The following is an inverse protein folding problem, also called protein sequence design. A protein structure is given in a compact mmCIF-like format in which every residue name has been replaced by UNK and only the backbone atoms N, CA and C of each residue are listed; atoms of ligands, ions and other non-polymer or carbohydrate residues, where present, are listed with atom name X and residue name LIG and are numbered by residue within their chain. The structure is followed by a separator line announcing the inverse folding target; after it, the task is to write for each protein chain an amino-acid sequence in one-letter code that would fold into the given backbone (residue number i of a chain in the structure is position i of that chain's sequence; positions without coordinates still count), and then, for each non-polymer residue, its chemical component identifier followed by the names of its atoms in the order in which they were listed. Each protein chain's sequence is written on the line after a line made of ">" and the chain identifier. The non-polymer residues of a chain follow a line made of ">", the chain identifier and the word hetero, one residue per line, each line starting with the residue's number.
data_IF_734903430325
#
_entry.id   IF_734903430325
#
_cell.length_a   1.000
_cell.length_b   1.000
_cell.length_c   1.000
_cell.angle_alpha   90.00
_cell.angle_beta   90.00
_cell.angle_gamma   90.00
#
_symmetry.space_group_name_H-M   'P 1'
#
loop_
_entity.id
_entity.type
_entity.pdbx_description
1 polymer ?
#
# COMPACT_ATOMS: atom_id res chain seq x y z
N UNK A 1 -20.46 87.10 -25.35
CA UNK A 1 -19.97 86.91 -24.79
C UNK A 1 -20.22 85.60 -24.01
N UNK A 2 -19.69 84.79 -23.84
CA UNK A 2 -19.36 83.37 -22.84
C UNK A 2 -19.51 82.73 -23.94
N UNK A 3 -18.40 81.60 -24.44
CA UNK A 3 -18.03 80.28 -24.51
C UNK A 3 -18.46 79.18 -23.77
N UNK A 4 -19.05 78.47 -23.94
CA UNK A 4 -19.06 76.76 -23.42
C UNK A 4 -18.22 75.76 -24.36
N UNK A 5 -16.97 75.55 -23.62
CA UNK A 5 -16.37 74.54 -24.55
C UNK A 5 -17.08 73.26 -23.99
N UNK A 6 -17.77 72.43 -24.57
CA UNK A 6 -18.33 71.24 -24.45
C UNK A 6 -16.38 69.88 -24.60
N UNK A 7 -16.10 69.68 -23.50
CA UNK A 7 -15.45 68.79 -23.49
C UNK A 7 -15.95 67.29 -23.69
N UNK A 8 -16.12 66.67 -24.81
CA UNK A 8 -16.34 65.17 -25.32
C UNK A 8 -15.06 64.23 -24.54
N UNK A 9 -15.30 64.01 -23.52
CA UNK A 9 -14.74 62.87 -22.86
C UNK A 9 -14.98 61.25 -23.65
N UNK A 10 -14.44 60.78 -24.39
CA UNK A 10 -14.46 59.28 -24.92
C UNK A 10 -13.67 58.30 -24.37
N UNK A 11 -14.98 58.07 -23.49
CA UNK A 11 -14.73 56.79 -22.58
C UNK A 11 -14.17 55.75 -23.41
N UNK A 12 -12.88 55.16 -23.84
CA UNK A 12 -12.14 54.24 -24.19
C UNK A 12 -13.07 53.00 -23.05
N UNK A 13 -13.38 52.31 -23.48
CA UNK A 13 -13.74 50.79 -22.69
C UNK A 13 -12.83 50.30 -22.66
N UNK A 14 -11.63 50.27 -21.92
CA UNK A 14 -10.97 49.07 -21.81
C UNK A 14 -11.96 47.35 -21.64
N UNK A 15 -12.38 46.32 -22.33
CA UNK A 15 -12.46 45.42 -22.11
C UNK A 15 -11.93 44.86 -21.88
N UNK A 16 -11.49 44.96 -20.23
CA UNK A 16 -10.84 44.08 -19.07
C UNK A 16 -11.62 42.15 -19.08
N UNK A 17 -11.12 41.74 -20.00
CA UNK A 17 -11.38 40.09 -20.03
C UNK A 17 -11.01 39.91 -19.06
N UNK A 18 -11.91 39.73 -17.38
CA UNK A 18 -11.65 39.27 -15.90
C UNK A 18 -11.44 37.69 -16.93
N UNK A 19 -10.36 37.38 -16.91
CA UNK A 19 -10.20 35.97 -16.82
C UNK A 19 -10.99 35.32 -15.17
N UNK A 20 -11.85 34.82 -15.44
CA UNK A 20 -12.46 33.43 -14.16
C UNK A 20 -10.92 32.80 -14.00
N UNK A 21 -10.25 33.10 -13.14
CA UNK A 21 -9.87 32.38 -12.62
C UNK A 21 -10.24 30.86 -12.15
N UNK A 22 -10.66 30.11 -12.80
CA UNK A 22 -11.53 28.65 -12.04
C UNK A 22 -10.74 28.71 -10.84
N UNK A 23 -11.12 28.75 -9.84
CA UNK A 23 -10.69 27.83 -8.63
C UNK A 23 -11.03 26.27 -9.33
N UNK A 24 -9.22 25.99 -9.76
CA UNK A 24 -9.83 24.63 -9.89
C UNK A 24 -9.96 23.60 -8.61
N UNK A 25 -10.99 23.08 -8.82
CA UNK A 25 -11.92 22.27 -8.21
C UNK A 25 -10.80 20.77 -8.20
N UNK A 26 -10.17 20.33 -7.32
CA UNK A 26 -9.70 18.88 -7.32
C UNK A 26 -10.33 18.01 -8.11
N UNK A 27 -11.73 17.72 -7.93
CA UNK A 27 -12.35 16.58 -7.96
C UNK A 27 -13.63 17.40 -9.42
N UNK A 28 -13.62 16.23 -10.39
CA UNK A 28 -14.46 16.44 -10.90
C UNK A 28 -15.73 15.45 -11.47
N UNK A 29 -16.62 15.60 -12.36
CA UNK A 29 -17.72 14.22 -12.05
C UNK A 29 -18.08 14.70 -13.44
N UNK A 30 -18.41 13.54 -13.88
CA UNK A 30 -18.43 13.33 -15.48
C UNK A 30 -20.06 12.02 -15.51
N UNK A 31 -21.29 12.53 -16.29
CA UNK A 31 -22.05 11.14 -16.27
C UNK A 31 -22.11 10.40 -17.38
N UNK A 32 -22.13 9.17 -17.27
CA UNK A 32 -21.75 8.69 -18.64
C UNK A 32 -22.71 7.63 -18.57
N UNK A 33 -22.75 6.67 -19.83
CA UNK A 33 -24.05 5.30 -19.95
C UNK A 33 -23.11 4.34 -20.42
N UNK A 34 -23.56 2.93 -19.89
CA UNK A 34 -22.74 1.82 -20.96
C UNK A 34 -23.85 1.79 -21.99
N UNK A 35 -23.21 1.06 -22.80
CA UNK A 35 -24.01 0.38 -23.95
C UNK A 35 -25.33 -0.93 -23.45
N UNK A 36 -25.32 -1.04 -22.01
CA UNK A 36 -25.80 -1.55 -21.37
C UNK A 36 -27.38 -1.11 -20.45
N UNK A 37 -26.99 0.59 -20.75
CA UNK A 37 -27.97 1.07 -20.44
C UNK A 37 -27.64 1.96 -18.65
N UNK A 38 -26.92 1.17 -18.00
CA UNK A 38 -26.02 1.45 -16.81
C UNK A 38 -25.84 2.77 -16.50
N UNK A 39 -26.57 3.94 -16.10
CA UNK A 39 -25.79 5.53 -16.06
C UNK A 39 -24.91 5.47 -14.60
N UNK A 40 -23.66 6.01 -14.86
CA UNK A 40 -22.79 6.08 -13.81
C UNK A 40 -22.42 7.72 -13.56
N UNK A 41 -21.89 7.94 -12.46
CA UNK A 41 -20.68 8.93 -12.35
C UNK A 41 -19.49 8.80 -12.50
N UNK A 42 -19.03 8.94 -13.43
CA UNK A 42 -17.39 8.73 -13.64
C UNK A 42 -16.66 10.36 -12.29
N UNK A 43 -16.01 9.85 -11.25
CA UNK A 43 -15.62 10.49 -10.84
C UNK A 43 -13.92 11.05 -10.91
N UNK A 44 -12.80 11.87 -11.38
CA UNK A 44 -12.02 11.87 -11.39
C UNK A 44 -11.00 13.25 -10.54
N UNK A 45 -9.74 12.98 -10.57
CA UNK A 45 -8.92 14.13 -10.04
C UNK A 45 -8.76 13.85 -8.52
N UNK A 46 -7.99 14.64 -7.82
CA UNK A 46 -7.11 14.62 -6.59
C UNK A 46 -8.38 15.16 -5.66
N UNK A 47 -8.80 14.80 -4.49
CA UNK A 47 -9.39 15.12 -3.10
C UNK A 47 -8.82 16.30 -2.67
N UNK A 48 -9.39 17.55 -3.15
CA UNK A 48 -9.13 18.74 -2.55
C UNK A 48 -9.97 19.06 -1.04
N UNK A 49 -9.15 19.95 -0.28
CA UNK A 49 -9.89 20.29 0.78
C UNK A 49 -11.43 21.44 0.92
N UNK A 50 -10.94 21.99 -0.12
CA UNK A 50 -12.15 22.62 -0.85
C UNK A 50 -12.70 22.53 -1.88
N UNK A 51 -13.35 21.15 -1.93
CA UNK A 51 -14.11 20.28 -3.51
C UNK A 51 -15.75 20.19 -2.77
N UNK A 52 -16.52 20.61 -3.35
CA UNK A 52 -17.95 21.03 -3.29
C UNK A 52 -18.62 19.71 -4.06
N UNK A 53 -19.14 18.57 -2.80
CA UNK A 53 -19.87 17.61 -3.37
C UNK A 53 -21.24 17.89 -3.69
N UNK A 54 -21.80 19.07 -3.10
CA UNK A 54 -23.19 19.21 -4.00
C UNK A 54 -23.35 19.28 -5.50
N UNK A 55 -22.29 19.79 -6.20
CA UNK A 55 -22.19 19.75 -7.47
C UNK A 55 -22.29 17.78 -8.03
N UNK A 56 -21.77 17.21 -7.42
CA UNK A 56 -22.10 15.92 -7.42
C UNK A 56 -23.23 14.92 -7.36
N UNK A 57 -23.86 15.66 -6.02
CA UNK A 57 -25.79 15.23 -6.04
C UNK A 57 -26.07 15.95 -6.80
N UNK A 58 -26.10 16.99 -7.17
CA UNK A 58 -26.94 17.71 -8.24
C UNK A 58 -26.84 16.80 -9.86
N UNK A 59 -25.74 16.29 -10.01
CA UNK A 59 -25.35 14.97 -11.14
C UNK A 59 -25.64 14.19 -10.82
N UNK A 60 -25.90 13.06 -9.48
CA UNK A 60 -26.40 12.15 -9.69
C UNK A 60 -28.43 12.17 -9.77
N UNK A 61 -28.31 13.05 -9.20
CA UNK A 61 -30.30 13.43 -9.63
C UNK A 61 -30.81 13.78 -10.96
N UNK A 62 -29.95 14.83 -11.70
CA UNK A 62 -30.09 15.04 -13.27
C UNK A 62 -29.96 13.94 -14.00
N UNK A 63 -28.81 13.20 -13.99
CA UNK A 63 -28.69 11.85 -14.90
C UNK A 63 -29.55 11.05 -14.31
N UNK A 64 -29.80 10.15 -13.15
CA UNK A 64 -30.45 9.41 -12.46
C UNK A 64 -29.49 8.23 -12.35
N UNK A 65 -28.37 8.52 -12.19
CA UNK A 65 -27.26 7.50 -12.38
C UNK A 65 -27.14 7.01 -11.42
N UNK A 66 -26.82 5.28 -11.05
CA UNK A 66 -26.69 4.42 -10.30
C UNK A 66 -25.87 3.98 -9.69
N UNK A 67 -24.63 3.88 -10.53
CA UNK A 67 -23.37 3.52 -9.89
C UNK A 67 -22.32 4.79 -9.96
N UNK A 68 -21.52 4.68 -8.97
CA UNK A 68 -19.99 5.66 -9.56
C UNK A 68 -18.66 4.85 -10.08
N UNK A 69 -17.61 5.37 -10.53
CA UNK A 69 -16.74 4.76 -11.06
C UNK A 69 -15.40 5.71 -10.43
N UNK A 70 -14.24 5.50 -10.37
CA UNK A 70 -13.13 6.33 -10.33
C UNK A 70 -12.32 5.98 -11.14
N UNK A 71 -11.79 7.41 -11.22
CA UNK A 71 -9.84 8.17 -11.57
C UNK A 71 -9.71 8.58 -11.09
N UNK A 72 -8.76 8.25 -9.79
CA UNK A 72 -8.12 9.12 -8.45
C UNK A 72 -6.95 8.69 -8.26
N UNK A 73 -5.79 9.52 -8.06
CA UNK A 73 -5.03 9.62 -7.33
C UNK A 73 -5.18 9.53 -5.97
N UNK A 74 -6.33 9.66 -5.23
CA UNK A 74 -6.76 10.12 -3.96
C UNK A 74 -6.25 11.73 -3.49
N UNK A 75 -6.27 11.77 -2.33
CA UNK A 75 -5.60 12.85 -1.88
C UNK A 75 -6.32 13.12 -0.11
N UNK A 76 -7.11 14.38 -0.19
CA UNK A 76 -7.73 14.70 1.18
C UNK A 76 -8.50 13.07 2.02
N UNK A 77 -8.75 12.84 2.60
CA UNK A 77 -9.12 12.07 3.56
C UNK A 77 -10.18 12.10 3.88
N UNK A 78 -10.83 13.12 4.34
CA UNK A 78 -11.87 13.49 5.18
C UNK A 78 -13.20 14.04 3.67
N UNK A 79 -12.36 14.37 2.64
CA UNK A 79 -13.33 14.80 1.55
C UNK A 79 -13.84 13.38 0.93
N UNK A 80 -12.56 12.38 0.75
CA UNK A 80 -13.12 11.11 0.21
C UNK A 80 -14.38 10.55 1.20
N UNK A 81 -14.23 10.30 2.62
CA UNK A 81 -15.12 10.30 3.51
C UNK A 81 -16.43 10.80 3.35
N UNK A 82 -16.55 12.05 3.24
CA UNK A 82 -17.66 12.89 3.12
C UNK A 82 -18.63 12.54 1.41
N UNK A 83 -17.34 12.46 0.60
CA UNK A 83 -18.07 11.53 -0.62
C UNK A 83 -18.79 9.94 -0.75
N UNK A 84 -17.59 9.23 -0.34
CA UNK A 84 -18.58 8.18 0.42
C UNK A 84 -19.51 7.84 1.09
N UNK A 85 -19.59 8.10 2.07
CA UNK A 85 -20.72 9.12 3.06
C UNK A 85 -22.35 9.26 1.85
N UNK A 86 -22.12 10.27 1.26
CA UNK A 86 -22.92 11.14 0.14
C UNK A 86 -23.55 9.52 -0.79
N UNK A 87 -22.15 9.18 -1.20
CA UNK A 87 -22.48 7.87 -2.26
C UNK A 87 -23.29 6.78 -1.85
N UNK A 88 -22.96 6.43 -0.32
CA UNK A 88 -24.00 5.59 0.31
C UNK A 88 -25.46 6.14 0.27
N UNK A 89 -25.62 7.04 1.34
CA UNK A 89 -27.03 8.40 1.33
C UNK A 89 -27.82 7.70 0.11
N UNK A 90 -27.64 8.46 -1.18
CA UNK A 90 -27.64 8.39 -2.49
C UNK A 90 -28.04 7.15 -2.90
N UNK A 91 -27.41 5.74 -2.46
CA UNK A 91 -27.87 4.30 -2.46
C UNK A 91 -27.22 4.01 -3.81
N UNK A 92 -25.98 4.75 -4.36
CA UNK A 92 -25.03 4.26 -5.59
C UNK A 92 -24.62 2.84 -5.27
N UNK A 93 -24.13 2.13 -6.37
CA UNK A 93 -23.09 1.15 -6.69
C UNK A 93 -21.67 1.97 -6.71
N UNK A 94 -20.62 1.31 -6.27
CA UNK A 94 -19.51 1.41 -6.89
C UNK A 94 -19.03 0.45 -7.71
N UNK A 95 -18.08 0.54 -8.66
CA UNK A 95 -17.46 0.01 -9.51
C UNK A 95 -16.32 0.57 -9.70
N UNK A 96 -15.16 -0.75 -10.04
CA UNK A 96 -13.95 0.02 -10.00
C UNK A 96 -13.15 -1.12 -10.60
N UNK A 97 -12.54 -0.88 -11.92
CA UNK A 97 -11.87 -1.50 -13.11
C UNK A 97 -10.13 -1.33 -12.73
N UNK A 98 -9.33 -2.32 -13.29
CA UNK A 98 -8.22 -2.10 -13.23
C UNK A 98 -7.74 -1.22 -14.38
N UNK A 99 -8.41 -1.07 -15.35
CA UNK A 99 -8.49 -0.14 -16.82
C UNK A 99 -8.17 1.31 -15.94
N UNK A 100 -8.73 1.88 -14.71
CA UNK A 100 -8.32 3.17 -13.93
C UNK A 100 -8.21 2.91 -12.87
N UNK A 101 -7.86 4.07 -12.22
CA UNK A 101 -6.81 4.43 -10.73
C UNK A 101 -8.27 4.63 -9.60
N UNK A 102 -7.53 3.93 -8.46
CA UNK A 102 -8.11 4.37 -8.19
C UNK A 102 -7.33 4.16 -6.27
N UNK A 103 -6.65 4.65 -5.87
CA UNK A 103 -5.61 4.82 -4.87
C UNK A 103 -5.94 5.67 -3.40
N UNK A 104 -5.30 5.42 -2.80
CA UNK A 104 -5.28 6.17 -1.34
C UNK A 104 -6.74 6.42 -0.58
N UNK A 105 -6.88 7.71 -0.25
CA UNK A 105 -8.08 8.40 -0.33
C UNK A 105 -9.21 7.96 -0.93
N UNK A 106 -9.32 7.92 -2.78
CA UNK A 106 -10.34 7.49 -3.64
C UNK A 106 -10.74 5.87 -2.78
N UNK A 107 -9.89 4.92 -2.24
CA UNK A 107 -10.23 3.49 -1.83
C UNK A 107 -11.39 3.92 -1.08
N UNK A 108 -11.33 5.07 -0.36
CA UNK A 108 -12.12 5.10 1.05
C UNK A 108 -13.94 5.63 0.57
N UNK A 109 -13.37 6.62 -0.22
CA UNK A 109 -14.69 7.30 -1.13
C UNK A 109 -15.70 5.93 -1.61
N UNK A 110 -14.64 4.87 -2.62
CA UNK A 110 -14.88 3.44 -3.16
C UNK A 110 -15.95 2.97 -2.10
N UNK A 111 -15.66 2.80 -0.76
CA UNK A 111 -15.96 1.87 0.20
C UNK A 111 -17.56 2.61 0.12
N UNK A 112 -18.14 3.78 -0.24
CA UNK A 112 -19.02 4.69 -0.19
C UNK A 112 -20.28 3.36 -0.83
N UNK A 113 -19.88 2.60 -1.71
CA UNK A 113 -20.74 1.85 -2.23
C UNK A 113 -21.93 1.32 -1.19
N UNK A 114 -23.13 1.13 -1.46
CA UNK A 114 -23.75 0.07 -1.33
C UNK A 114 -24.27 -1.12 -1.41
N UNK A 115 -23.20 -1.56 -3.05
CA UNK A 115 -22.77 -2.27 -3.69
C UNK A 115 -21.81 -2.22 -4.02
N UNK A 116 -20.47 -2.56 -3.85
CA UNK A 116 -19.37 -2.69 -4.27
C UNK A 116 -19.00 -3.78 -5.43
N UNK A 117 -18.37 -3.59 -6.57
CA UNK A 117 -17.65 -4.66 -7.37
C UNK A 117 -16.63 -3.76 -7.68
N UNK A 118 -15.15 -4.76 -7.83
CA UNK A 118 -13.93 -4.03 -8.61
C UNK A 118 -13.41 -5.32 -8.81
N UNK A 119 -12.39 -4.99 -9.42
CA UNK A 119 -11.38 -5.81 -10.17
C UNK A 119 -10.07 -6.75 -9.56
N UNK A 120 -9.95 -7.37 -9.65
CA UNK A 120 -8.39 -7.61 -8.56
C UNK A 120 -6.99 -6.70 -8.97
N UNK A 121 -7.07 -6.15 -7.87
CA UNK A 121 -6.28 -5.31 -8.76
C UNK A 121 -6.21 -3.83 -9.11
N UNK A 122 -7.26 -3.58 -8.68
CA UNK A 122 -7.93 -2.02 -8.90
C UNK A 122 -8.19 -0.79 -7.95
N UNK A 123 -7.94 -1.71 -6.71
CA UNK A 123 -7.87 -0.67 -5.58
C UNK A 123 -6.67 -0.67 -4.98
N UNK A 124 -6.15 0.66 -5.11
CA UNK A 124 -4.62 0.83 -4.72
C UNK A 124 -4.90 1.66 -2.77
N UNK A 125 -4.35 1.16 -1.74
CA UNK A 125 -3.88 1.39 -0.32
C UNK A 125 -2.56 1.22 -0.29
N UNK A 126 -2.53 2.39 0.63
CA UNK A 126 -1.10 2.63 1.20
C UNK A 126 -1.36 3.52 2.48
N UNK A 127 -0.47 4.31 3.51
CA UNK A 127 -0.48 5.13 4.37
C UNK A 127 -0.37 6.14 4.11
N UNK A 128 -2.03 6.76 3.80
CA UNK A 128 -2.25 8.06 3.48
C UNK A 128 -1.35 8.98 4.33
N UNK A 129 -0.79 10.27 3.90
CA UNK A 129 0.02 11.22 4.47
C UNK A 129 -1.25 12.08 5.09
N UNK A 130 -1.22 11.80 6.54
CA UNK A 130 -2.40 12.76 7.70
C UNK A 130 -1.49 13.71 7.57
N UNK A 131 -1.63 14.97 6.27
CA UNK A 131 -0.97 16.39 6.46
C UNK A 131 -2.13 17.38 5.80
N UNK A 132 -2.43 18.31 6.52
CA UNK A 132 -2.87 19.31 6.07
C UNK A 132 -1.86 20.79 6.05
N UNK A 133 -1.58 21.40 5.38
CA UNK A 133 -0.15 22.52 5.75
C UNK A 133 -0.37 23.02 6.57
N UNK A 134 -0.53 22.61 7.46
CA UNK A 134 -0.75 23.44 9.07
C UNK A 134 0.66 23.16 9.96
N UNK A 135 1.17 24.07 10.51
CA UNK A 135 2.82 24.06 11.15
C UNK A 135 2.47 23.27 12.53
N UNK A 136 1.76 21.85 12.66
CA UNK A 136 1.24 21.32 13.95
C UNK A 136 2.99 21.13 14.81
N UNK A 137 2.71 21.00 16.51
CA UNK A 137 3.95 20.89 17.26
C UNK A 137 3.48 19.34 16.98
N UNK A 138 5.00 18.68 17.23
CA UNK A 138 4.94 17.12 17.83
C UNK A 138 3.77 16.68 18.10
N UNK A 139 3.18 17.21 19.04
CA UNK A 139 1.91 16.56 19.91
C UNK A 139 0.53 16.77 19.59
N UNK A 140 0.01 17.92 18.61
CA UNK A 140 -0.53 18.29 17.82
C UNK A 140 -0.75 17.51 16.76
N UNK A 141 0.44 17.10 15.87
CA UNK A 141 0.36 16.12 14.74
C UNK A 141 0.42 14.42 15.33
N UNK A 142 0.66 14.15 16.36
CA UNK A 142 0.14 12.86 17.27
C UNK A 142 -1.23 13.04 17.56
N UNK A 143 -1.45 14.02 18.05
CA UNK A 143 -3.04 13.82 18.42
C UNK A 143 -4.23 13.27 17.14
N UNK A 144 -3.62 14.65 16.17
CA UNK A 144 -4.14 14.41 14.54
C UNK A 144 -4.46 13.31 14.58
N UNK A 145 -2.93 12.37 13.93
CA UNK A 145 -2.96 11.42 13.43
C UNK A 145 -3.81 10.03 14.11
N UNK A 146 -3.69 10.16 15.34
CA UNK A 146 -5.00 9.28 16.33
C UNK A 146 -6.36 9.66 15.83
N UNK A 147 -6.88 11.29 15.92
CA UNK A 147 -8.01 11.41 15.18
C UNK A 147 -8.43 11.01 14.26
N UNK A 148 -7.59 11.07 12.98
CA UNK A 148 -8.09 10.59 11.64
C UNK A 148 -8.20 8.82 11.78
N UNK A 149 -7.18 8.56 12.27
CA UNK A 149 -6.93 7.12 12.29
C UNK A 149 -8.66 6.52 12.72
N UNK A 150 -8.48 7.30 14.00
CA UNK A 150 -9.91 6.47 14.83
C UNK A 150 -11.35 6.87 13.96
N UNK A 151 -11.52 7.90 12.90
CA UNK A 151 -12.50 8.28 12.05
C UNK A 151 -12.66 7.57 10.39
N UNK A 152 -10.98 7.18 10.04
CA UNK A 152 -10.98 6.02 9.53
C UNK A 152 -11.41 4.98 9.57
N UNK A 153 -11.13 4.17 11.05
CA UNK A 153 -11.69 3.02 11.16
C UNK A 153 -13.18 3.40 11.19
N UNK A 154 -13.91 4.23 11.95
CA UNK A 154 -15.18 4.20 12.14
C UNK A 154 -15.91 4.19 11.10
N UNK A 155 -15.26 4.71 10.03
CA UNK A 155 -15.85 5.12 8.31
C UNK A 155 -16.02 3.47 8.22
N UNK A 156 -14.69 2.90 8.08
CA UNK A 156 -14.70 1.96 7.69
C UNK A 156 -15.73 0.35 8.17
N UNK A 157 -15.88 1.21 9.55
CA UNK A 157 -16.90 0.08 10.29
C UNK A 157 -18.36 0.52 9.66
N UNK A 158 -18.75 2.11 9.47
CA UNK A 158 -19.59 2.48 8.82
C UNK A 158 -20.18 1.95 7.39
N UNK A 159 -19.11 1.89 6.82
CA UNK A 159 -18.88 0.86 4.97
C UNK A 159 -19.40 -0.48 5.21
N UNK A 160 -19.43 -1.05 6.53
CA UNK A 160 -19.24 -3.12 6.56
C UNK A 160 -18.12 -3.50 5.83
N UNK A 161 -16.83 -2.37 6.05
CA UNK A 161 -15.37 -2.96 5.88
C UNK A 161 -14.46 -3.09 7.39
N UNK A 162 -13.81 -4.27 6.75
CA UNK A 162 -12.87 -5.02 8.54
C UNK A 162 -12.01 -3.75 8.26
N UNK A 163 -11.73 -3.06 9.78
CA UNK A 163 -11.01 -2.11 9.83
C UNK A 163 -9.39 -2.81 9.95
N UNK A 164 -9.37 -3.97 9.73
CA UNK A 164 -7.86 -4.62 9.59
C UNK A 164 -7.73 -3.93 8.08
N UNK A 165 -8.22 -4.07 7.58
CA UNK A 165 -7.37 -2.94 6.11
C UNK A 165 -6.82 -1.81 6.11
N UNK A 166 -7.42 -1.20 7.03
CA UNK A 166 -6.33 -0.24 7.69
C UNK A 166 -4.95 -0.53 8.04
N UNK A 167 -4.64 -1.21 9.14
CA UNK A 167 -3.60 -2.10 9.19
C UNK A 167 -2.92 -2.42 7.74
N UNK A 168 -3.64 -3.03 6.42
CA UNK A 168 -2.98 -3.52 5.53
C UNK A 168 -2.35 -2.36 5.66
N UNK A 169 -3.13 -0.75 4.79
CA UNK A 169 -3.01 0.18 4.36
C UNK A 169 -1.88 0.82 5.01
N UNK A 170 -1.31 0.78 6.47
CA UNK A 170 -0.63 1.51 7.19
C UNK A 170 0.81 0.76 7.08
N UNK A 171 0.78 -0.39 6.49
CA UNK A 171 2.18 -0.99 5.93
C UNK A 171 3.52 -0.54 5.32
N UNK A 172 2.63 0.05 4.23
CA UNK A 172 2.65 0.78 3.10
C UNK A 172 3.20 2.36 3.14
N UNK A 173 4.29 2.18 2.94
CA UNK A 173 4.53 4.31 2.90
C UNK A 173 3.87 4.91 1.82
N UNK A 174 3.82 6.35 1.51
CA UNK A 174 2.83 7.13 0.58
C UNK A 174 3.21 6.87 -0.70
N UNK A 175 4.52 6.33 -1.15
CA UNK A 175 5.06 6.12 -2.54
C UNK A 175 5.38 5.02 -2.65
N UNK A 176 4.75 3.56 -2.01
CA UNK A 176 4.40 2.22 -2.54
C UNK A 176 2.99 2.05 -2.13
N UNK A 177 2.29 1.27 -3.27
CA UNK A 177 1.06 1.44 -3.05
C UNK A 177 0.81 0.24 -3.41
N UNK A 178 -0.01 -0.48 -2.62
CA UNK A 178 -0.10 -2.08 -2.49
C UNK A 178 -2.41 -1.99 -2.93
N UNK A 179 -2.16 -2.11 -4.37
CA UNK A 179 -3.10 -3.24 -5.12
C UNK A 179 -3.75 -4.35 -4.75
N UNK A 180 -4.69 -4.28 -3.90
CA UNK A 180 -5.45 -5.55 -3.69
C UNK A 180 -5.99 -6.68 -4.29
N UNK A 181 -5.81 -7.90 -4.01
CA UNK A 181 -6.31 -9.16 -4.62
C UNK A 181 -7.76 -9.35 -4.33
N UNK A 182 -7.93 -10.18 -5.79
CA UNK A 182 -9.98 -10.46 -4.44
C UNK A 182 -9.97 -11.05 -3.31
N UNK A 183 -8.83 -11.80 -3.12
CA UNK A 183 -9.20 -12.56 -2.09
C UNK A 183 -8.64 -11.49 -0.93
N UNK A 184 -8.26 -10.81 -1.11
CA UNK A 184 -7.89 -9.40 -0.08
C UNK A 184 -8.77 -8.34 0.21
N UNK A 185 -9.58 -8.19 -1.15
CA UNK A 185 -10.83 -7.85 -1.30
C UNK A 185 -11.86 -8.42 -0.67
N UNK A 186 -12.32 -9.18 -1.06
CA UNK A 186 -13.19 -10.47 0.19
C UNK A 186 -12.92 -10.51 1.30
N UNK A 187 -11.66 -10.74 2.00
CA UNK A 187 -11.79 -10.88 3.42
C UNK A 187 -11.45 -9.90 4.09
N UNK A 188 -11.29 -8.58 3.71
CA UNK A 188 -11.44 -7.39 4.20
C UNK A 188 -13.22 -6.63 4.02
N UNK A 189 -13.53 -7.43 2.95
CA UNK A 189 -15.04 -6.47 2.71
C UNK A 189 -15.10 -5.90 1.75
N UNK A 190 -13.69 -5.52 1.06
CA UNK A 190 -13.80 -3.79 0.09
C UNK A 190 -14.74 -4.39 -0.59
N UNK A 191 -15.09 -5.83 -1.05
CA UNK A 191 -15.96 -6.38 -2.43
C UNK A 191 -17.49 -6.09 -2.00
N UNK A 192 -18.69 -6.18 -2.24
CA UNK A 192 -20.03 -6.98 -1.99
C UNK A 192 -20.27 -8.32 -2.26
N UNK A 193 -19.33 -8.41 -3.71
CA UNK A 193 -19.60 -9.26 -4.69
C UNK A 193 -18.43 -10.19 -4.48
N UNK A 194 -17.79 -11.61 -4.29
CA UNK A 194 -17.03 -12.16 -4.54
C UNK A 194 -17.74 -13.34 -5.00
N UNK A 195 -17.36 -13.70 -6.50
CA UNK A 195 -17.52 -15.40 -6.97
C UNK A 195 -16.91 -16.41 -6.46
N UNK A 196 -17.62 -17.09 -5.45
CA UNK A 196 -17.34 -18.22 -4.61
C UNK A 196 -17.63 -18.09 -3.54
N UNK A 197 -18.63 -17.22 -2.57
CA UNK A 197 -18.90 -17.20 -1.20
C UNK A 197 -20.28 -18.26 -1.35
N UNK A 198 -20.12 -19.32 -2.30
CA UNK A 198 -20.92 -20.26 -1.85
C UNK A 198 -20.98 -21.76 -1.95
N UNK A 199 -20.27 -22.33 -1.09
CA UNK A 199 -20.21 -23.64 -0.52
C UNK A 199 -19.30 -23.75 1.08
N UNK A 200 -19.91 -23.15 2.28
CA UNK A 200 -19.35 -23.60 3.43
C UNK A 200 -20.32 -24.81 3.83
N UNK A 201 -19.60 -26.18 3.43
CA UNK A 201 -20.33 -27.01 4.30
C UNK A 201 -20.16 -27.58 5.17
N UNK A 202 -21.21 -27.01 6.08
CA UNK A 202 -21.27 -27.71 7.59
C UNK A 202 -21.00 -28.94 7.48
N UNK A 203 -20.11 -29.46 7.67
CA UNK A 203 -20.20 -30.90 8.40
C UNK A 203 -20.63 -31.16 10.09
N UNK A 204 -21.60 -31.44 10.24
CA UNK A 204 -21.65 -31.76 11.20
C UNK A 204 -21.26 -33.00 11.25
N UNK A 205 -20.01 -33.12 12.41
CA UNK A 205 -19.69 -34.67 12.97
C UNK A 205 -19.79 -34.80 14.20
N UNK A 206 -21.03 -36.13 14.03
CA UNK A 206 -21.14 -36.97 14.72
C UNK A 206 -20.27 -37.19 15.47
N UNK A 207 -20.20 -37.61 17.51
CA UNK A 207 -19.07 -38.15 18.36
C UNK A 207 -19.46 -39.41 18.09
N UNK A 208 -18.05 -40.20 17.86
CA UNK A 208 -18.06 -41.71 17.94
C UNK A 208 -17.51 -41.88 19.09
N UNK A 209 -17.62 -43.02 19.81
CA UNK A 209 -17.42 -43.77 21.64
C UNK A 209 -15.97 -44.03 21.73
N UNK A 210 -15.44 -43.25 22.62
CA UNK A 210 -14.41 -43.14 22.97
C UNK A 210 -13.98 -44.51 23.47
N UNK A 211 -13.19 -45.28 23.24
CA UNK A 211 -12.24 -46.74 23.89
C UNK A 211 -11.30 -46.07 25.07
N UNK A 212 -11.06 -47.32 25.99
CA UNK A 212 -10.03 -46.49 27.02
C UNK A 212 -8.50 -46.37 26.93
N UNK A 213 -7.79 -45.73 27.66
CA UNK A 213 -6.36 -45.67 26.83
C UNK A 213 -5.84 -46.53 27.55
N UNK A 214 -4.34 -47.12 26.76
CA UNK A 214 -3.49 -47.90 26.96
C UNK A 214 -2.16 -47.05 28.14
N UNK A 215 -1.34 -47.68 28.32
CA UNK A 215 -0.33 -47.07 28.94
C UNK A 215 0.78 -46.64 28.29
N UNK A 216 1.67 -46.20 28.35
CA UNK A 216 3.23 -45.11 27.82
C UNK A 216 4.09 -46.02 27.26
N UNK A 217 4.89 -46.12 26.55
CA UNK A 217 5.53 -46.87 26.41
C UNK A 217 7.27 -46.56 26.41
N UNK A 218 8.05 -47.34 27.36
CA UNK A 218 9.34 -46.91 27.94
C UNK A 218 10.11 -46.02 26.75
N UNK A 219 10.53 -45.09 27.07
CA UNK A 219 11.76 -44.12 26.38
C UNK A 219 12.96 -44.89 26.00
N UNK A 220 13.50 -45.47 24.77
CA UNK A 220 14.53 -45.01 24.35
C UNK A 220 15.16 -43.53 23.67
N UNK A 221 16.27 -43.24 23.45
CA UNK A 221 16.91 -42.30 23.41
C UNK A 221 16.57 -41.58 22.14
N UNK A 222 15.57 -40.51 21.96
CA UNK A 222 15.54 -39.90 20.79
C UNK A 222 16.60 -39.28 20.02
N UNK A 223 17.07 -39.52 18.88
CA UNK A 223 18.50 -38.59 18.55
C UNK A 223 17.95 -36.85 18.46
N UNK A 224 18.86 -36.37 19.09
CA UNK A 224 18.75 -35.01 19.42
C UNK A 224 18.06 -34.01 18.15
N UNK A 225 16.47 -33.52 18.22
CA UNK A 225 16.04 -32.90 16.87
C UNK A 225 17.28 -31.90 16.53
N UNK A 226 17.15 -31.63 14.71
CA UNK A 226 17.64 -31.29 14.32
C UNK A 226 17.48 -29.21 14.49
N UNK A 227 18.68 -28.82 14.92
CA UNK A 227 18.17 -27.53 15.74
C UNK A 227 16.96 -26.68 14.75
N UNK A 228 16.26 -26.07 15.65
CA UNK A 228 15.14 -25.29 15.14
C UNK A 228 16.15 -24.08 14.60
N UNK A 229 15.81 -23.85 13.36
CA UNK A 229 16.59 -22.76 13.07
C UNK A 229 16.32 -21.22 14.17
N UNK A 230 16.90 -20.28 14.25
CA UNK A 230 16.75 -19.35 15.29
C UNK A 230 16.31 -18.23 14.49
N UNK A 231 15.60 -18.05 15.23
CA UNK A 231 14.22 -16.90 14.75
C UNK A 231 14.71 -15.17 15.17
N UNK A 232 16.03 -15.22 15.98
CA UNK A 232 15.69 -14.12 16.56
C UNK A 232 16.69 -13.05 15.37
N UNK A 233 16.35 -11.88 15.13
CA UNK A 233 16.85 -11.08 14.28
C UNK A 233 18.16 -10.41 15.29
N UNK A 234 19.37 -10.80 14.72
CA UNK A 234 20.26 -9.75 15.42
C UNK A 234 21.04 -8.44 15.27
N UNK A 235 21.35 -7.54 16.03
CA UNK A 235 20.86 -6.31 16.08
C UNK A 235 22.49 -5.73 14.83
N UNK A 236 21.96 -5.04 14.16
CA UNK A 236 22.38 -4.46 12.98
C UNK A 236 23.33 -3.02 13.50
N UNK A 237 24.97 -3.45 13.36
CA UNK A 237 25.80 -2.33 13.71
C UNK A 237 26.77 -1.90 12.27
N UNK A 238 26.58 -2.39 11.67
CA UNK A 238 27.15 -1.87 9.97
C UNK A 238 26.54 -2.50 8.84
N UNK A 239 26.90 -1.49 7.83
CA UNK A 239 26.78 -2.33 6.14
C UNK A 239 26.87 -1.25 5.42
N UNK A 240 26.32 -1.53 4.04
CA UNK A 240 26.39 -0.50 2.93
C UNK A 240 25.10 -0.42 2.03
N UNK A 241 25.22 1.17 1.80
CA UNK A 241 24.35 1.49 1.30
C UNK A 241 23.36 0.41 -0.16
N UNK A 242 22.33 -0.32 -0.37
CA UNK A 242 22.37 -0.44 -1.75
C UNK A 242 20.90 -0.60 -2.00
N UNK A 243 20.82 0.62 -3.07
CA UNK A 243 19.17 0.94 -3.49
C UNK A 243 18.86 0.61 -4.96
N UNK A 244 18.11 0.66 -5.55
CA UNK A 244 17.45 0.38 -6.74
C UNK A 244 18.38 1.68 -7.89
N UNK A 245 18.17 3.04 -7.03
CA UNK A 245 18.56 4.10 -8.23
C UNK A 245 20.25 4.67 -8.12
N UNK A 246 20.76 3.19 -7.39
CA UNK A 246 22.89 3.61 -7.05
C UNK A 246 22.92 4.15 -5.99
N UNK A 247 22.13 4.73 -5.12
CA UNK A 247 22.47 6.17 -4.58
C UNK A 247 20.91 5.91 -3.59
N UNK A 248 20.92 6.16 -2.33
CA UNK A 248 20.35 6.67 -1.02
C UNK A 248 20.86 7.58 -0.31
N UNK A 249 19.07 8.34 0.18
CA UNK A 249 19.37 9.82 0.89
C UNK A 249 19.83 9.93 2.04
N UNK A 250 20.50 10.31 2.66
CA UNK A 250 20.89 10.44 4.50
C UNK A 250 20.16 11.75 4.66
N UNK A 251 19.31 11.52 5.61
CA UNK A 251 17.88 12.14 5.58
C UNK A 251 18.09 12.68 7.74
N UNK A 252 17.83 14.10 7.55
CA UNK A 252 18.28 14.68 9.02
C UNK A 252 16.91 14.37 9.79
N UNK A 253 16.06 13.62 9.77
CA UNK A 253 15.12 12.88 10.54
C UNK A 253 14.57 11.30 10.02
N UNK A 254 14.16 10.66 10.94
CA UNK A 254 13.73 9.56 10.30
C UNK A 254 12.41 9.57 9.54
N UNK A 255 12.26 10.12 8.82
CA UNK A 255 10.95 10.40 7.71
C UNK A 255 11.50 10.54 5.97
N UNK A 256 10.73 9.87 5.27
CA UNK A 256 10.73 10.34 3.64
C UNK A 256 10.50 11.65 3.41
N UNK A 257 10.62 12.84 3.92
CA UNK A 257 9.91 14.01 3.41
C UNK A 257 11.30 15.20 4.04
N UNK A 258 12.07 14.12 4.72
CA UNK A 258 12.94 15.17 5.93
C UNK A 258 14.24 15.34 4.12
N UNK A 259 14.57 16.65 4.83
CA UNK A 259 16.06 17.34 4.54
C UNK A 259 16.50 16.33 4.14
N UNK A 260 17.47 16.32 3.15
CA UNK A 260 18.77 15.60 3.04
C UNK A 260 20.31 16.54 3.16
N UNK A 261 20.78 15.37 4.23
CA UNK A 261 22.10 16.02 5.10
C UNK A 261 22.85 15.35 3.63
N UNK A 262 22.99 14.18 3.00
CA UNK A 262 23.43 13.83 2.11
C UNK A 262 22.89 12.73 1.16
N UNK A 263 23.68 12.19 0.03
CA UNK A 263 23.44 11.10 -1.27
C UNK A 263 24.59 10.29 -0.99
N UNK A 264 24.10 9.09 -0.55
CA UNK A 264 25.29 8.14 -0.39
C UNK A 264 24.94 7.06 -1.29
N UNK A 265 26.30 6.72 -2.25
CA UNK A 265 26.19 5.67 -3.29
C UNK A 265 26.06 4.32 -3.10
N UNK A 266 26.02 3.79 -3.89
CA UNK A 266 25.71 2.45 -3.42
C UNK A 266 26.85 2.37 -3.23
N UNK A 267 27.14 0.96 -2.31
CA UNK A 267 28.35 0.43 -1.20
C UNK A 267 28.92 1.12 -0.40
N UNK A 268 29.07 2.75 -0.14
CA UNK A 268 28.87 3.34 0.84
C UNK A 268 28.74 2.52 2.17
N UNK A 269 30.35 2.87 3.16
CA UNK A 269 29.83 1.93 4.07
C UNK A 269 29.05 2.77 4.99
N UNK A 270 28.88 2.37 5.99
CA UNK A 270 27.70 2.84 7.26
C UNK A 270 27.94 2.74 8.45
N UNK A 271 27.79 3.22 9.70
CA UNK A 271 28.26 2.54 10.98
C UNK A 271 25.77 2.59 11.28
N UNK A 272 25.65 1.51 11.73
CA UNK A 272 24.38 2.00 12.30
C UNK A 272 24.94 2.16 13.96
N UNK A 273 24.06 3.24 14.50
CA UNK A 273 23.98 3.59 15.52
C UNK A 273 22.99 3.10 16.77
N UNK A 274 21.80 3.01 16.22
CA UNK A 274 20.72 3.24 16.33
C UNK A 274 19.35 2.70 15.53
N UNK A 275 18.81 2.24 15.88
CA UNK A 275 16.96 1.96 14.79
C UNK A 275 16.38 2.77 15.14
N UNK A 276 15.56 3.35 14.76
CA UNK A 276 14.12 4.34 14.94
C UNK A 276 13.27 3.81 13.83
N UNK A 277 12.37 2.40 14.44
CA UNK A 277 11.26 2.35 13.83
C UNK A 277 11.78 1.18 12.14
N UNK A 278 11.54 2.12 10.88
CA UNK A 278 12.21 1.51 9.96
C UNK A 278 13.31 2.43 9.24
N UNK A 279 14.08 2.74 9.97
CA UNK A 279 15.26 3.97 10.25
C UNK A 279 16.34 3.66 10.82
N UNK A 280 17.17 3.26 9.90
CA UNK A 280 18.63 3.19 10.74
C UNK A 280 19.09 4.59 10.87
N UNK A 281 19.71 5.33 12.34
CA UNK A 281 20.63 6.13 12.72
C UNK A 281 22.07 5.34 11.99
N UNK A 282 22.18 6.58 11.01
CA UNK A 282 23.61 5.77 10.63
C UNK A 282 25.09 6.76 10.28
N UNK A 283 26.15 6.66 10.63
CA UNK A 283 27.36 7.93 10.47
C UNK A 283 27.68 6.95 9.06
N UNK A 284 27.63 8.07 8.31
CA UNK A 284 28.64 7.93 6.82
C UNK A 284 29.54 9.00 6.76
N UNK A 285 31.09 7.95 7.23
CA UNK A 285 32.42 9.54 7.34
C UNK A 285 31.85 10.23 8.30
N UNK A 286 32.27 11.44 8.40
CA UNK A 286 31.51 12.45 9.25
C UNK A 286 30.28 13.17 9.58
N UNK A 287 29.51 12.18 8.48
CA UNK A 287 27.73 13.10 8.33
C UNK A 287 27.25 11.98 9.50
N UNK A 288 26.20 12.01 10.44
CA UNK A 288 24.81 11.32 10.68
C UNK A 288 23.92 11.95 10.23
N UNK A 289 23.26 10.89 9.90
CA UNK A 289 21.41 10.67 9.70
C UNK A 289 21.17 9.47 9.55
N UNK A 290 19.56 9.79 8.86
CA UNK A 290 18.82 8.24 8.73
C UNK A 290 19.00 7.89 7.32
N UNK A 291 18.60 6.62 7.57
CA UNK A 291 18.45 6.20 6.16
C UNK A 291 17.53 5.23 6.39
N UNK A 292 16.57 4.66 5.11
CA UNK A 292 15.42 4.01 5.13
C UNK A 292 16.57 2.19 5.51
N UNK A 293 15.86 1.46 6.68
CA UNK A 293 16.42 0.19 6.46
C UNK A 293 16.19 -0.94 5.16
N UNK A 294 15.44 -0.56 4.18
CA UNK A 294 15.17 -0.94 2.63
C UNK A 294 16.67 -0.70 1.93
N UNK A 295 17.10 0.18 2.38
CA UNK A 295 18.38 0.84 1.83
C UNK A 295 20.09 0.87 2.15
N UNK A 296 19.85 -0.34 3.51
CA UNK A 296 20.96 -0.80 3.94
C UNK A 296 21.18 -2.05 3.81
N UNK A 297 22.59 -2.58 2.98
CA UNK A 297 22.74 -4.20 3.30
C UNK A 297 23.42 -4.17 4.78
N UNK A 298 22.68 -4.77 5.53
CA UNK A 298 22.98 -4.97 6.95
C UNK A 298 24.55 -6.37 7.21
N UNK A 299 25.90 -5.92 7.42
CA UNK A 299 26.77 -7.01 7.31
C UNK A 299 26.32 -8.08 8.16
N UNK A 300 25.72 -8.13 9.67
CA UNK A 300 25.54 -8.89 10.17
C UNK A 300 24.24 -9.59 9.58
N UNK A 301 23.98 -9.32 8.47
CA UNK A 301 22.39 -10.70 8.02
C UNK A 301 23.01 -11.76 6.46
N UNK A 302 22.65 -12.23 6.81
CA UNK A 302 22.90 -13.05 5.66
C UNK A 302 21.89 -12.99 4.47
N UNK A 303 21.73 -12.09 3.69
CA UNK A 303 20.89 -11.21 2.67
C UNK A 303 21.49 -12.03 1.24
N UNK A 304 22.37 -12.88 1.44
CA UNK A 304 23.18 -13.12 0.65
C UNK A 304 24.30 -12.31 -0.34
N UNK A 305 24.50 -12.12 -1.52
CA UNK A 305 25.75 -11.55 -2.16
C UNK A 305 25.66 -9.84 -2.19
N UNK A 306 26.18 -8.89 -1.64
CA UNK A 306 26.03 -7.38 -2.21
C UNK A 306 25.51 -7.20 -3.69
N UNK A 307 24.17 -6.43 -3.53
CA UNK A 307 24.51 -6.20 -5.32
C UNK A 307 23.90 -6.77 -6.13
N UNK A 308 23.27 -7.63 -5.59
CA UNK A 308 22.63 -9.25 -5.74
C UNK A 308 20.86 -8.92 -5.93
N UNK A 309 20.13 -9.30 -6.82
CA UNK A 309 18.66 -9.37 -6.74
C UNK A 309 18.41 -11.11 -6.37
N UNK A 310 17.58 -11.07 -5.38
CA UNK A 310 16.41 -12.17 -5.07
C UNK A 310 15.25 -12.02 -5.94
N UNK A 311 14.49 -12.70 -6.43
CA UNK A 311 13.71 -13.29 -6.92
C UNK A 311 12.51 -13.60 -5.95
N UNK A 312 11.83 -12.62 -5.03
CA UNK A 312 10.92 -13.03 -4.28
C UNK A 312 9.79 -13.39 -4.96
N UNK A 313 8.88 -14.73 -4.76
CA UNK A 313 8.05 -15.63 -5.38
C UNK A 313 6.87 -15.45 -4.64
N UNK A 314 6.68 -15.09 -2.94
CA UNK A 314 5.66 -15.59 -2.19
C UNK A 314 6.56 -15.06 -0.74
N UNK A 315 5.22 -14.34 0.30
CA UNK A 315 5.76 -14.16 1.74
C UNK A 315 5.01 -15.12 2.34
N UNK A 316 5.03 -15.28 4.02
CA UNK A 316 4.50 -15.66 4.79
C UNK A 316 4.70 -15.75 6.09
N UNK A 317 3.78 -15.06 7.02
CA UNK A 317 3.85 -14.35 8.61
C UNK A 317 3.88 -15.32 9.51
N UNK A 318 3.83 -16.99 8.98
CA UNK A 318 4.36 -18.24 9.46
C UNK A 318 5.50 -18.95 9.07
N UNK A 319 6.20 -19.40 9.93
CA UNK A 319 7.30 -20.38 9.66
C UNK A 319 6.92 -21.30 8.97
N UNK A 320 6.00 -22.32 9.73
CA UNK A 320 5.41 -23.55 9.32
C UNK A 320 4.99 -23.40 7.73
N UNK A 321 3.99 -22.51 7.77
CA UNK A 321 3.83 -22.04 6.64
C UNK A 321 4.56 -22.55 5.22
N UNK A 322 5.76 -21.25 5.21
CA UNK A 322 6.81 -21.11 4.46
C UNK A 322 7.69 -22.10 4.35
N UNK A 323 7.60 -22.95 5.35
CA UNK A 323 8.58 -24.26 4.82
C UNK A 323 7.70 -25.51 4.30
N UNK A 324 6.57 -25.87 5.12
CA UNK A 324 5.64 -26.28 3.97
C UNK A 324 5.83 -25.46 2.56
N UNK A 325 5.76 -24.48 1.91
CA UNK A 325 5.70 -24.39 1.11
C UNK A 325 7.02 -24.39 0.14
N UNK A 326 7.90 -23.87 0.84
CA UNK A 326 9.36 -24.19 0.12
C UNK A 326 9.85 -25.97 -0.34
N UNK A 327 8.94 -26.51 0.36
CA UNK A 327 9.37 -28.53 0.41
C UNK A 327 7.90 -29.15 -0.55
N UNK A 328 7.38 -28.05 -0.63
CA UNK A 328 6.35 -28.35 -1.78
C UNK A 328 6.16 -27.96 -3.30
N UNK A 329 7.63 -26.89 -2.88
CA UNK A 329 7.44 -26.66 -4.35
C UNK A 329 7.81 -27.30 -5.84
N UNK A 330 7.89 -26.79 -7.09
CA UNK A 330 8.11 -27.68 -7.60
C UNK A 330 9.53 -27.08 -8.81
N UNK A 331 9.99 -26.01 -8.25
CA UNK A 331 11.38 -25.23 -8.39
C UNK A 331 12.46 -24.72 -7.17
N UNK A 332 13.47 -24.66 -7.32
CA UNK A 332 14.40 -24.20 -6.15
C UNK A 332 13.83 -23.01 -5.57
N UNK A 333 13.52 -22.92 -4.40
CA UNK A 333 13.07 -21.70 -3.72
C UNK A 333 14.21 -21.90 -2.11
N UNK A 334 14.00 -20.50 -1.37
CA UNK A 334 14.53 -20.82 -0.14
C UNK A 334 13.45 -19.50 0.54
N UNK A 335 13.80 -19.80 1.72
CA UNK A 335 13.03 -19.46 3.01
C UNK A 335 13.53 -18.00 3.29
N UNK A 336 13.65 -17.09 3.44
CA UNK A 336 14.74 -15.71 4.35
C UNK A 336 13.79 -15.36 5.50
N UNK A 337 14.08 -15.43 6.66
CA UNK A 337 13.49 -14.18 7.60
C UNK A 337 13.55 -12.89 7.53
N UNK A 338 12.97 -12.00 7.45
CA UNK A 338 13.20 -10.65 7.80
C UNK A 338 12.81 -9.75 8.46
N UNK A 339 13.31 -8.47 8.41
CA UNK A 339 13.25 -7.78 9.87
C UNK A 339 11.88 -7.33 10.52
N UNK A 340 11.05 -7.83 9.83
CA UNK A 340 9.43 -7.74 10.00
C UNK A 340 8.78 -8.36 10.78
N UNK A 341 9.97 -9.65 10.95
CA UNK A 341 9.31 -11.03 11.10
C UNK A 341 8.43 -12.06 10.07
N UNK A 342 8.51 -11.28 8.96
CA UNK A 342 7.96 -12.49 7.85
C UNK A 342 9.14 -13.23 7.32
N UNK A 343 8.44 -14.34 6.69
CA UNK A 343 9.36 -15.88 5.38
C UNK A 343 8.92 -14.83 4.34
N UNK A 344 10.47 -14.62 4.10
CA UNK A 344 9.91 -14.40 2.30
C UNK A 344 10.75 -15.25 1.61
N UNK A 345 9.94 -15.93 0.81
CA UNK A 345 10.12 -17.08 -0.30
C UNK A 345 10.68 -16.16 -1.52
N UNK A 346 12.05 -17.14 -1.66
CA UNK A 346 12.79 -16.61 -2.92
C UNK A 346 13.65 -17.23 -3.91
N UNK A 347 13.46 -17.10 -5.16
CA UNK A 347 14.47 -18.85 -6.29
C UNK A 347 15.69 -18.89 -5.08
N UNK A 348 15.78 -19.90 -5.37
CA UNK A 348 17.11 -20.26 -4.53
C UNK A 348 18.88 -19.49 -5.09
N UNK A 349 18.79 -19.25 -6.28
CA UNK A 349 19.93 -18.38 -6.82
C UNK A 349 19.72 -16.94 -6.54
N UNK A 350 20.34 -15.68 -6.72
CA UNK A 350 20.64 -14.35 -6.53
C UNK A 350 21.27 -13.98 -8.47
N UNK A 351 20.73 -12.73 -8.64
CA UNK A 351 21.10 -12.82 -10.20
C UNK A 351 21.45 -11.45 -10.02
N UNK A 352 22.00 -10.64 -11.20
CA UNK A 352 22.33 -9.44 -11.33
C UNK A 352 21.36 -8.67 -11.58
N UNK A 353 21.33 -8.08 -12.10
CA UNK A 353 19.53 -7.16 -12.30
C UNK A 353 19.16 -7.13 -13.50
N UNK A 354 19.72 -7.02 -14.55
CA UNK A 354 19.33 -7.34 -16.25
C UNK A 354 18.61 -8.84 -15.96
N UNK A 355 19.66 -9.88 -15.92
CA UNK A 355 19.65 -11.08 -15.89
C UNK A 355 17.94 -11.76 -14.73
N UNK A 356 17.68 -11.00 -13.50
CA UNK A 356 16.68 -10.98 -12.56
C UNK A 356 15.73 -10.56 -13.42
N UNK A 357 15.30 -9.55 -14.32
CA UNK A 357 14.81 -8.65 -14.20
C UNK A 357 14.45 -9.48 -15.77
N UNK A 358 14.62 -9.87 -17.03
CA UNK A 358 14.45 -11.00 -17.82
C UNK A 358 13.87 -12.34 -16.84
N UNK A 359 14.65 -12.75 -16.17
CA UNK A 359 13.99 -14.24 -16.00
C UNK A 359 12.76 -14.24 -14.63
N UNK A 360 12.34 -13.48 -14.15
CA UNK A 360 11.37 -12.80 -13.60
C UNK A 360 10.07 -12.45 -14.46
N UNK A 361 10.19 -11.58 -15.66
CA UNK A 361 9.64 -11.83 -16.80
C UNK A 361 8.90 -13.17 -17.49
N UNK A 362 10.37 -13.61 -17.95
CA UNK A 362 9.64 -15.11 -18.79
C UNK A 362 9.29 -16.28 -17.52
N UNK A 363 9.47 -16.36 -16.57
CA UNK A 363 8.98 -17.37 -15.52
C UNK A 363 8.08 -16.93 -15.58
N UNK A 364 6.95 -15.46 -15.02
CA UNK A 364 5.83 -15.27 -14.79
C UNK A 364 5.30 -16.08 -16.26
N UNK A 365 5.57 -15.10 -17.62
CA UNK A 365 5.13 -15.58 -18.74
C UNK A 365 4.53 -16.69 -18.94
N UNK A 366 5.36 -17.85 -18.26
CA UNK A 366 5.22 -19.92 -18.23
C UNK A 366 4.36 -20.33 -16.92
N UNK A 367 4.48 -19.27 -16.25
CA UNK A 367 3.12 -19.58 -15.12
C UNK A 367 4.07 -20.24 -13.88
N UNK A 368 5.86 -20.16 -13.94
CA UNK A 368 6.69 -20.85 -13.17
C UNK A 368 6.34 -20.37 -12.01
N UNK A 369 6.35 -19.18 -11.80
CA UNK A 369 6.31 -17.90 -10.36
C UNK A 369 4.67 -17.46 -10.55
N UNK A 370 4.45 -17.03 -9.41
CA UNK A 370 3.54 -15.80 -9.56
C UNK A 370 3.57 -14.54 -10.12
N UNK A 371 2.42 -13.93 -10.34
CA UNK A 371 2.02 -12.89 -11.48
C UNK A 371 2.70 -11.70 -10.68
N UNK A 372 2.82 -11.60 -9.44
CA UNK A 372 3.65 -10.75 -8.17
C UNK A 372 4.51 -10.96 -7.51
N UNK A 373 5.55 -11.68 -8.36
CA UNK A 373 6.46 -11.97 -7.63
C UNK A 373 7.66 -10.71 -8.56
N UNK A 374 8.69 -10.71 -7.72
CA UNK A 374 9.85 -9.31 -7.90
C UNK A 374 10.94 -9.40 -7.57
N UNK A 375 11.97 -8.71 -8.55
CA UNK A 375 13.13 -8.99 -8.49
C UNK A 375 13.57 -7.42 -7.34
N UNK A 376 14.32 -7.71 -6.16
CA UNK A 376 14.60 -6.93 -4.57
C UNK A 376 16.15 -7.47 -4.23
N UNK A 377 16.90 -5.99 -3.57
CA UNK A 377 17.87 -6.45 -3.09
C UNK A 377 17.84 -7.72 -1.73
N UNK A 378 16.67 -7.55 -1.24
CA UNK A 378 16.68 -8.50 -0.07
C UNK A 378 17.84 -8.20 1.19
N UNK A 379 17.71 -6.53 1.04
CA UNK A 379 18.78 -5.90 2.12
C UNK A 379 17.78 -5.83 3.87
N UNK A 380 16.56 -6.47 3.81
CA UNK A 380 15.17 -6.34 4.41
C UNK A 380 15.57 -8.14 5.23
N UNK A 381 16.21 -8.84 4.49
CA UNK A 381 16.79 -10.03 5.11
C UNK A 381 17.90 -10.65 5.88
N UNK A 382 17.51 -11.37 7.17
CA UNK A 382 17.55 -11.49 8.27
C UNK A 382 18.92 -13.08 7.73
N UNK A 383 18.55 -13.69 7.07
CA UNK A 383 19.02 -15.42 7.12
C UNK A 383 18.07 -16.25 6.17
N UNK A 384 18.79 -17.09 5.65
CA UNK A 384 18.27 -18.29 5.21
C UNK A 384 17.87 -19.11 6.48
N UNK A 385 16.67 -19.79 6.46
CA UNK A 385 15.99 -20.63 7.61
C UNK A 385 15.19 -21.47 7.09
N UNK A 386 15.06 -21.66 6.38
CA UNK A 386 14.38 -23.87 5.45
C UNK A 386 15.58 -23.60 4.48
N UNK A 387 16.00 -25.22 4.53
CA UNK A 387 15.63 -26.50 3.80
C UNK A 387 16.60 -25.94 2.45
N UNK A 388 18.00 -26.74 2.05
CA UNK A 388 18.11 -27.48 0.90
C UNK A 388 17.13 -28.72 0.01
#
# INVERSE_FOLDING_TARGET
>A
MFRVISILLLLSGVLTLLGASSACAGLQFQAGQTDGGLRYILVSGDFAYQDDLSVFEALVRSSASTAVTFHSPGGNIQKAMDLGRLIRRLGLATAQFRASECESACSLAFLGGVIRFAEAGSIGVHKSSFQGDVPLTTQEAVSAVQQITADVITYMIEMGVDPALLQLSLQYDSNDIRYLSMSEMAKYRVVTFAPGAGQSTVASAVPAPTLPPSPPPTSTPVPAPPATPSLVVPEAHSGRIGHPKGSAPLKALPEGKSTNVAVLRNGSPVSILATAGRWYRVQAGNQIGYVHDTWVHVDQYDSGPFGRRHIQVKSFDNYAEAEAYVRSSSIPVSAYLATNGWFAITLENTYDEPMASTLVSEMKARGAIPGDAYATFGNTYVRKVCCQ
#
